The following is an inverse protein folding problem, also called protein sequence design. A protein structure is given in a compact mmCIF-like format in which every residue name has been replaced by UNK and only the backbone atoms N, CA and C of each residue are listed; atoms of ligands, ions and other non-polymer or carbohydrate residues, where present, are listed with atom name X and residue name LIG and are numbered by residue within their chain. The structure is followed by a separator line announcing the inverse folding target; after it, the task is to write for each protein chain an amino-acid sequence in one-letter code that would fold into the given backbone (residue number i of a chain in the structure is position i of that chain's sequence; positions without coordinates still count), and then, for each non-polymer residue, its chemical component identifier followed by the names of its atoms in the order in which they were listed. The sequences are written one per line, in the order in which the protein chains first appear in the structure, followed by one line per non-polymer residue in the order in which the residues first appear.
data_IF_504084924626
#
_entry.id   IF_504084924626
#
_cell.length_a   1.000
_cell.length_b   1.000
_cell.length_c   1.000
_cell.angle_alpha   90.00
_cell.angle_beta   90.00
_cell.angle_gamma   90.00
#
_symmetry.space_group_name_H-M   'P 1'
#
loop_
_entity.id
_entity.type
_entity.pdbx_description
1 polymer ?
#
# COMPACT_ATOMS: atom_id res chain seq x y z
N UNK A 1 4.63 -3.97 32.47
CA UNK A 1 5.29 -2.95 33.49
C UNK A 1 5.25 -3.53 34.69
N UNK A 2 6.30 -3.33 35.46
CA UNK A 2 6.19 -3.86 36.68
C UNK A 2 4.94 -3.30 38.00
N UNK A 3 4.49 -4.22 39.05
CA UNK A 3 3.17 -3.40 39.82
C UNK A 3 3.91 -3.23 40.76
N UNK A 4 4.84 -4.20 41.36
CA UNK A 4 5.82 -3.97 43.30
C UNK A 4 7.23 -5.33 42.39
N UNK A 5 8.23 -4.27 43.19
CA UNK A 5 9.47 -4.91 43.11
C UNK A 5 9.97 -4.64 44.39
N UNK A 6 10.66 -5.51 44.86
CA UNK A 6 12.04 -5.75 45.64
C UNK A 6 12.26 -6.23 45.46
N UNK A 7 13.24 -7.02 46.41
CA UNK A 7 14.99 -7.35 46.31
C UNK A 7 14.91 -8.88 45.96
N UNK A 8 13.92 -9.18 46.64
CA UNK A 8 13.53 -11.15 46.01
C UNK A 8 12.39 -11.00 45.16
N UNK A 9 11.68 -10.19 44.96
CA UNK A 9 10.58 -10.59 44.65
C UNK A 9 9.83 -9.48 43.03
N UNK A 10 8.99 -9.84 42.73
CA UNK A 10 8.53 -8.39 41.34
C UNK A 10 7.12 -9.12 41.30
N UNK A 11 6.16 -8.51 41.49
CA UNK A 11 5.11 -8.68 40.59
C UNK A 11 5.10 -8.04 39.19
N UNK A 12 4.10 -8.43 38.03
CA UNK A 12 3.75 -7.95 37.24
C UNK A 12 1.96 -6.80 36.89
N UNK A 13 1.81 -5.46 37.04
CA UNK A 13 0.56 -5.33 36.45
C UNK A 13 -0.47 -5.83 35.31
N UNK A 14 -1.76 -6.02 35.56
CA UNK A 14 -2.91 -6.52 35.26
C UNK A 14 -2.38 -6.34 33.57
N UNK A 15 -2.91 -7.23 32.42
CA UNK A 15 -2.84 -6.28 31.01
C UNK A 15 -4.22 -5.76 30.64
N UNK A 16 -3.65 -4.26 29.93
CA UNK A 16 -2.63 -4.13 28.65
C UNK A 16 -1.74 -3.98 29.42
N UNK A 17 -1.19 -3.17 30.76
CA UNK A 17 -0.03 -2.62 31.13
C UNK A 17 0.81 -3.35 31.43
N UNK A 18 0.81 -4.61 31.03
CA UNK A 18 1.60 -5.40 31.58
C UNK A 18 2.28 -5.44 30.51
N UNK A 19 2.19 -5.24 29.28
CA UNK A 19 3.19 -5.35 28.20
C UNK A 19 3.24 -3.55 27.73
N UNK A 20 3.21 -2.61 28.16
CA UNK A 20 3.20 -1.48 27.92
C UNK A 20 4.42 -0.57 28.86
N UNK A 21 5.55 -1.00 28.78
CA UNK A 21 6.57 -0.71 29.93
C UNK A 21 7.14 0.96 29.85
N UNK A 22 7.80 1.32 30.47
CA UNK A 22 7.64 2.92 30.94
C UNK A 22 6.96 3.64 30.65
N UNK A 23 7.25 5.14 29.64
CA UNK A 23 6.14 6.15 29.92
C UNK A 23 5.54 5.79 27.95
N UNK A 24 4.35 5.85 27.90
CA UNK A 24 4.16 5.36 26.35
C UNK A 24 3.61 6.10 25.62
N UNK A 25 3.67 6.11 24.23
CA UNK A 25 3.82 7.16 23.49
C UNK A 25 2.25 7.90 23.35
N UNK A 26 2.36 8.70 24.02
CA UNK A 26 0.82 9.53 24.48
C UNK A 26 0.60 10.10 23.42
N UNK A 27 0.99 10.93 22.98
CA UNK A 27 0.47 12.01 22.02
C UNK A 27 0.35 11.25 20.86
N UNK A 28 0.54 10.29 20.15
CA UNK A 28 0.48 9.12 19.20
C UNK A 28 -1.22 8.57 19.27
N UNK A 29 -0.60 8.16 20.58
CA UNK A 29 -2.11 7.36 20.80
C UNK A 29 -3.47 8.16 20.91
N UNK A 30 -3.23 9.48 21.62
CA UNK A 30 -4.30 10.63 21.78
C UNK A 30 -4.48 10.96 19.98
N UNK A 31 -3.44 10.98 18.96
CA UNK A 31 -3.56 11.28 17.20
C UNK A 31 -4.21 9.76 16.70
N UNK A 32 -4.12 9.08 17.45
CA UNK A 32 -4.40 7.75 16.63
C UNK A 32 -5.88 7.85 17.20
N UNK A 33 -6.47 7.60 18.51
CA UNK A 33 -7.64 8.46 18.55
C UNK A 33 -8.36 9.41 17.46
N UNK A 34 -8.17 10.31 17.22
CA UNK A 34 -8.61 11.03 16.35
C UNK A 34 -8.87 10.42 15.11
N UNK A 35 -7.86 9.79 14.14
CA UNK A 35 -7.69 9.24 13.02
C UNK A 35 -8.76 8.34 13.41
N UNK A 36 -9.08 7.47 13.98
CA UNK A 36 -10.22 6.62 14.38
C UNK A 36 -11.61 7.39 14.12
N UNK A 37 -11.66 8.44 15.04
CA UNK A 37 -13.34 8.67 14.87
C UNK A 37 -13.31 9.59 13.41
N UNK A 38 -12.24 10.23 12.88
CA UNK A 38 -12.13 10.45 11.41
C UNK A 38 -12.79 9.50 10.47
N UNK A 39 -12.20 8.44 10.70
CA UNK A 39 -12.31 6.97 10.02
C UNK A 39 -14.10 6.58 10.14
N UNK A 40 -14.49 6.77 11.54
CA UNK A 40 -15.53 6.69 12.05
C UNK A 40 -16.87 7.35 11.48
N UNK A 41 -16.33 8.75 11.67
CA UNK A 41 -17.28 9.46 10.92
C UNK A 41 -16.87 9.46 9.01
N UNK A 42 -16.46 9.05 8.92
CA UNK A 42 -17.08 9.09 7.12
C UNK A 42 -17.68 7.42 6.79
N UNK A 43 -17.59 6.27 7.89
CA UNK A 43 -17.69 5.30 7.88
C UNK A 43 -17.08 3.91 6.73
N UNK A 44 -16.58 2.86 7.81
CA UNK A 44 -15.58 2.09 6.89
C UNK A 44 -16.19 1.24 6.11
N UNK A 45 -17.58 1.22 6.01
CA UNK A 45 -18.18 0.34 4.75
C UNK A 45 -18.11 1.46 3.39
N UNK A 46 -18.25 2.87 3.23
CA UNK A 46 -18.31 3.66 2.34
C UNK A 46 -16.78 3.63 1.65
N UNK A 47 -15.54 4.00 2.84
CA UNK A 47 -14.16 3.78 2.55
C UNK A 47 -14.00 2.50 1.92
N UNK A 48 -14.31 1.52 2.14
CA UNK A 48 -14.55 -0.01 1.08
C UNK A 48 -15.17 -0.05 0.04
N UNK A 49 -15.83 0.87 -0.25
CA UNK A 49 -16.57 0.48 -1.06
C UNK A 49 -16.08 1.68 -2.35
N UNK A 50 -15.64 2.31 -1.81
CA UNK A 50 -14.82 3.73 -3.03
C UNK A 50 -13.63 2.87 -2.84
N UNK A 51 -12.81 2.05 -1.92
CA UNK A 51 -11.52 1.64 -2.38
C UNK A 51 -11.57 0.49 -3.36
N UNK A 52 -12.80 -0.16 -3.41
CA UNK A 52 -12.76 -0.94 -4.46
C UNK A 52 -13.26 -0.65 -5.51
N UNK A 53 -13.76 0.73 -5.97
CA UNK A 53 -14.45 1.04 -7.00
C UNK A 53 -13.10 1.45 -7.48
N UNK A 54 -11.79 2.25 -7.13
CA UNK A 54 -10.62 2.41 -6.94
C UNK A 54 -9.99 1.47 -8.27
N UNK A 55 -9.91 0.36 -7.13
CA UNK A 55 -8.99 -0.98 -7.55
C UNK A 55 -9.61 -1.51 -8.67
N UNK A 56 -11.05 -1.31 -9.18
CA UNK A 56 -11.87 -1.73 -10.18
C UNK A 56 -11.09 -1.27 -11.27
N UNK A 57 -11.38 0.01 -11.13
CA UNK A 57 -10.65 0.89 -12.39
C UNK A 57 -9.31 1.19 -12.62
N UNK A 58 -8.41 0.35 -11.54
CA UNK A 58 -6.94 0.48 -12.05
C UNK A 58 -6.32 -1.23 -12.31
N UNK A 59 -7.52 -2.11 -12.04
CA UNK A 59 -7.10 -3.48 -12.79
C UNK A 59 -7.40 -3.23 -14.08
N UNK A 60 -8.60 -2.57 -14.16
CA UNK A 60 -9.09 -2.56 -15.40
C UNK A 60 -8.32 -2.25 -16.60
N UNK A 61 -7.88 -1.09 -16.27
CA UNK A 61 -7.06 0.17 -16.99
C UNK A 61 -5.77 -0.70 -17.23
N UNK A 62 -5.09 -1.39 -15.88
CA UNK A 62 -3.94 -1.89 -16.28
C UNK A 62 -3.50 -3.00 -17.12
N UNK A 63 -4.71 -3.69 -16.94
CA UNK A 63 -5.42 -4.91 -18.00
C UNK A 63 -5.27 -4.56 -19.62
N UNK A 64 -5.78 -3.17 -19.85
CA UNK A 64 -5.34 -3.10 -20.95
C UNK A 64 -4.34 -2.33 -21.72
N UNK A 65 -3.80 -2.16 -20.85
CA UNK A 65 -2.21 -1.97 -21.22
C UNK A 65 -1.33 -2.94 -21.90
N UNK A 66 -0.87 -3.25 -22.63
CA UNK A 66 0.41 -4.28 -23.59
C UNK A 66 1.67 -4.10 -22.63
N UNK A 67 2.14 -5.20 -22.71
CA UNK A 67 3.05 -5.80 -21.66
C UNK A 67 3.27 -5.27 -19.70
N UNK A 68 1.67 -4.87 -19.68
CA UNK A 68 1.61 -4.94 -18.08
C UNK A 68 1.26 -6.32 -17.65
N UNK A 69 2.01 -6.60 -16.40
CA UNK A 69 1.96 -8.09 -15.27
C UNK A 69 1.09 -7.81 -14.37
N UNK A 70 -0.28 -7.66 -13.84
CA UNK A 70 -0.52 -7.55 -12.46
C UNK A 70 -0.06 -8.77 -11.69
N UNK A 71 0.25 -8.31 -10.39
CA UNK A 71 0.17 -9.79 -9.63
C UNK A 71 -0.89 -9.82 -8.57
N UNK A 72 -1.17 -10.94 -8.13
CA UNK A 72 -2.43 -10.97 -7.53
C UNK A 72 -3.72 -11.61 -8.08
N UNK A 73 -4.97 -11.76 -7.61
CA UNK A 73 -6.15 -12.27 -8.58
C UNK A 73 -6.77 -10.59 -9.23
N UNK A 74 -7.23 -10.86 -10.72
CA UNK A 74 -8.15 -9.68 -11.33
C UNK A 74 -9.10 -9.47 -10.84
N UNK A 75 -9.75 -10.18 -9.62
CA UNK A 75 -11.12 -9.86 -9.49
C UNK A 75 -11.49 -9.21 -7.62
N UNK A 76 -12.19 -8.26 -7.60
CA UNK A 76 -12.42 -8.13 -6.38
C UNK A 76 -12.54 -8.91 -5.12
N UNK A 77 -12.94 -9.44 -5.48
CA UNK A 77 -13.15 -10.98 -4.23
C UNK A 77 -11.85 -11.30 -3.40
N UNK A 78 -12.21 -10.60 -1.56
CA UNK A 78 -11.29 -10.82 -1.08
C UNK A 78 -10.21 -9.75 -1.78
N UNK A 79 -9.86 -9.13 -2.16
CA UNK A 79 -8.87 -7.82 -2.48
C UNK A 79 -9.08 -6.63 -2.11
N UNK A 80 -7.85 -5.61 -1.27
CA UNK A 80 -7.98 -4.41 -1.18
C UNK A 80 -7.45 -3.58 -2.09
N UNK A 81 -7.40 -2.04 -1.85
CA UNK A 81 -6.60 -1.11 -2.72
C UNK A 81 -5.50 -0.99 -2.94
N UNK A 82 -4.63 -2.26 -2.95
CA UNK A 82 -3.25 -2.17 -3.39
C UNK A 82 -3.12 -3.43 -4.47
N UNK A 83 -2.39 -2.81 -5.40
CA UNK A 83 -1.83 -3.40 -6.99
C UNK A 83 -0.48 -3.16 -7.38
N UNK A 84 0.30 -4.65 -7.27
CA UNK A 84 1.47 -4.69 -8.04
C UNK A 84 1.51 -5.20 -8.77
N UNK A 85 2.53 -4.26 -10.06
CA UNK A 85 2.90 -5.02 -11.24
C UNK A 85 3.86 -4.38 -11.45
N UNK A 86 4.11 -5.13 -13.06
CA UNK A 86 5.27 -4.87 -13.79
C UNK A 86 4.95 -4.56 -15.42
N UNK A 87 5.59 -3.77 -15.70
CA UNK A 87 5.58 -3.33 -17.08
C UNK A 87 7.27 -4.07 -17.80
N UNK A 88 6.83 -4.68 -18.94
CA UNK A 88 7.66 -5.28 -19.66
C UNK A 88 9.09 -4.47 -20.46
N UNK A 89 10.13 -5.20 -20.07
CA UNK A 89 11.27 -4.13 -20.70
C UNK A 89 11.72 -3.07 -19.50
N UNK A 90 10.96 -2.52 -18.49
CA UNK A 90 11.15 -1.75 -17.70
C UNK A 90 11.13 -2.01 -16.01
N UNK A 91 12.50 -1.59 -15.74
CA UNK A 91 12.20 -1.83 -14.22
C UNK A 91 12.14 -1.01 -13.33
N UNK A 92 11.27 -2.24 -12.40
CA UNK A 92 10.42 -1.44 -11.20
C UNK A 92 11.05 -0.03 -10.57
N UNK A 93 12.28 -0.22 -10.80
CA UNK A 93 13.12 1.31 -9.90
C UNK A 93 12.82 2.79 -10.95
N UNK A 94 13.26 2.29 -12.42
CA UNK A 94 13.29 3.05 -13.39
C UNK A 94 11.92 3.34 -13.67
N UNK A 95 10.84 2.78 -13.86
CA UNK A 95 9.48 3.02 -13.49
C UNK A 95 9.07 3.66 -12.84
N UNK A 96 9.61 3.59 -11.58
CA UNK A 96 9.32 4.57 -10.09
C UNK A 96 9.75 5.58 -10.27
N UNK A 97 10.82 6.01 -11.03
CA UNK A 97 11.58 7.02 -10.59
C UNK A 97 10.97 8.21 -12.02
N UNK A 98 10.78 7.50 -13.11
CA UNK A 98 10.14 7.82 -14.23
C UNK A 98 8.72 8.55 -13.56
N UNK A 99 7.61 7.64 -13.05
CA UNK A 99 6.57 8.19 -12.31
C UNK A 99 7.02 9.29 -11.37
N UNK A 100 7.95 9.86 -10.39
CA UNK A 100 7.90 10.42 -9.83
C UNK A 100 8.39 11.65 -10.07
N UNK A 101 8.81 11.89 -11.80
CA UNK A 101 9.36 13.14 -12.35
C UNK A 101 7.60 13.43 -12.57
N UNK A 102 6.69 12.81 -12.65
CA UNK A 102 5.44 13.32 -13.19
C UNK A 102 4.73 13.98 -11.93
N UNK A 103 5.24 13.75 -10.76
CA UNK A 103 3.96 13.80 -9.11
C UNK A 103 3.88 12.68 -9.03
N UNK A 104 3.74 11.74 -9.41
CA UNK A 104 3.30 10.19 -9.39
C UNK A 104 4.15 9.38 -8.09
N UNK A 105 3.77 9.59 -6.68
CA UNK A 105 4.14 8.57 -5.41
C UNK A 105 3.77 7.03 -6.05
N UNK A 106 4.59 6.07 -6.11
CA UNK A 106 4.35 5.15 -6.23
C UNK A 106 5.68 4.26 -5.11
N UNK A 107 5.67 2.65 -5.28
CA UNK A 107 6.36 2.08 -4.78
C UNK A 107 7.06 1.37 -5.33
N UNK A 108 8.76 1.38 -4.96
CA UNK A 108 8.89 0.11 -5.83
C UNK A 108 10.39 -0.88 -5.28
N UNK A 109 10.73 -2.43 -4.97
CA UNK A 109 11.03 -2.92 -4.92
C UNK A 109 10.02 -4.36 -4.47
N UNK A 110 10.95 -5.32 -3.14
CA UNK A 110 10.02 -6.34 -2.56
C UNK A 110 8.80 -5.93 -1.51
N UNK A 111 8.36 -4.52 -1.09
CA UNK A 111 7.75 -4.35 -0.08
C UNK A 111 7.59 -5.25 0.72
N UNK A 112 8.52 -5.41 1.36
CA UNK A 112 9.12 -6.60 2.41
C UNK A 112 8.52 -7.63 2.83
N UNK A 113 8.47 -8.30 1.12
CA UNK A 113 7.59 -9.47 1.15
C UNK A 113 8.80 -9.94 0.16
N UNK A 114 9.55 -10.35 0.53
CA UNK A 114 10.89 -10.37 -0.65
C UNK A 114 10.84 -12.38 -0.72
N UNK A 115 9.91 -13.17 0.12
CA UNK A 115 9.75 -14.69 -0.20
C UNK A 115 8.52 -15.04 -1.42
N UNK A 116 7.76 -13.60 -0.99
CA UNK A 116 6.62 -14.01 -2.11
C UNK A 116 7.34 -13.40 -3.40
N UNK A 117 8.02 -12.70 -3.84
CA UNK A 117 8.46 -12.33 -4.75
C UNK A 117 8.94 -13.30 -5.84
N UNK A 118 9.96 -14.17 -4.62
CA UNK A 118 11.17 -14.99 -5.00
C UNK A 118 9.77 -16.47 -5.98
N UNK A 119 8.45 -16.50 -5.17
CA UNK A 119 7.72 -17.52 -5.47
C UNK A 119 7.13 -17.11 -6.76
N UNK A 120 7.11 -16.01 -7.01
CA UNK A 120 6.69 -15.25 -8.04
C UNK A 120 7.16 -15.17 -9.29
N UNK A 121 8.59 -15.21 -8.91
CA UNK A 121 9.72 -15.29 -10.29
C UNK A 121 10.11 -13.95 -10.57
N UNK A 122 9.82 -13.15 -9.86
CA UNK A 122 10.26 -11.76 -10.18
C UNK A 122 11.25 -10.82 -9.01
N UNK A 123 11.98 -10.44 -9.23
CA UNK A 123 12.90 -9.49 -8.39
C UNK A 123 12.33 -8.72 -8.00
N UNK A 124 11.64 -7.84 -8.10
CA UNK A 124 10.58 -6.36 -7.78
C UNK A 124 9.71 -6.73 -8.45
N UNK A 125 8.73 -5.47 -7.80
CA UNK A 125 7.32 -5.09 -8.55
C UNK A 125 7.42 -3.40 -8.53
N UNK A 126 6.58 -2.60 -8.76
CA UNK A 126 6.09 -1.22 -8.61
C UNK A 126 4.22 -1.53 -7.90
N UNK A 127 3.91 -0.90 -7.23
CA UNK A 127 3.32 -0.92 -6.26
C UNK A 127 2.40 0.33 -6.52
N UNK A 128 1.25 0.60 -7.01
CA UNK A 128 0.14 1.43 -6.54
C UNK A 128 -0.65 1.35 -5.65
N UNK A 129 -1.20 1.90 -4.56
CA UNK A 129 -2.17 1.75 -3.05
C UNK A 129 -2.84 3.27 -2.67
N UNK A 130 -3.88 2.72 -2.44
CA UNK A 130 -5.07 3.64 -2.74
C UNK A 130 -5.51 3.74 -1.46
N UNK A 131 -6.18 5.03 -0.88
CA UNK A 131 -7.07 4.91 0.32
C UNK A 131 -8.24 6.37 0.01
N UNK A 132 -8.97 6.50 1.15
CA UNK A 132 -9.56 6.96 1.11
C UNK A 132 -10.32 8.65 0.00
N UNK A 133 -9.14 8.83 0.21
CA UNK A 133 -8.54 10.52 -0.37
C UNK A 133 -8.61 10.60 -1.71
N UNK A 134 -7.91 9.29 -2.30
CA UNK A 134 -7.52 9.28 -3.74
C UNK A 134 -9.14 9.08 -4.55
N UNK A 135 -8.69 9.92 -5.95
CA UNK A 135 -9.71 9.83 -6.87
C UNK A 135 -9.40 9.18 -8.30
N UNK A 136 -10.46 8.45 -8.74
CA UNK A 136 -10.34 8.29 -10.27
C UNK A 136 -9.78 8.90 -11.24
N UNK A 137 -9.55 10.20 -11.02
CA UNK A 137 -9.28 10.54 -12.34
C UNK A 137 -7.31 10.51 -11.96
N UNK A 138 -6.94 10.47 -10.75
CA UNK A 138 -5.66 10.10 -10.31
C UNK A 138 -4.76 9.13 -11.29
N UNK A 139 -6.00 7.79 -10.81
CA UNK A 139 -6.02 6.60 -11.78
C UNK A 139 -5.75 7.00 -12.99
N UNK A 140 -6.37 7.60 -13.73
CA UNK A 140 -6.14 7.99 -15.21
C UNK A 140 -5.18 8.44 -15.53
N UNK A 141 -4.53 9.60 -14.73
CA UNK A 141 -3.25 9.97 -14.74
C UNK A 141 -2.28 8.80 -14.32
N UNK A 142 -2.32 8.09 -13.57
CA UNK A 142 -1.38 6.94 -13.20
C UNK A 142 -1.24 5.94 -14.65
N UNK A 143 -2.16 5.34 -15.21
CA UNK A 143 -2.38 4.60 -16.19
C UNK A 143 -2.24 5.48 -17.60
N UNK A 144 -2.04 6.92 -17.77
CA UNK A 144 -1.45 7.35 -19.32
C UNK A 144 -0.17 7.64 -19.07
N UNK A 145 0.22 7.81 -17.47
CA UNK A 145 2.10 7.94 -17.70
C UNK A 145 2.71 6.94 -17.54
N UNK A 146 1.94 5.41 -17.16
CA UNK A 146 2.52 3.96 -17.62
C UNK A 146 3.12 4.27 -19.27
N UNK A 147 1.86 4.33 -19.89
CA UNK A 147 1.84 4.33 -21.33
C UNK A 147 2.95 5.24 -21.74
N UNK A 148 3.29 6.12 -21.29
CA UNK A 148 3.95 7.52 -21.65
C UNK A 148 5.65 7.04 -21.16
N UNK A 149 5.72 5.78 -20.03
CA UNK A 149 6.49 5.39 -19.77
C UNK A 149 7.31 4.21 -20.48
N UNK A 150 6.53 3.19 -21.29
CA UNK A 150 6.75 2.58 -22.09
C UNK A 150 7.24 3.32 -23.21
N UNK A 151 6.48 3.98 -23.82
CA UNK A 151 7.03 5.02 -24.66
C UNK A 151 8.57 6.01 -24.83
N UNK A 152 8.63 6.40 -23.62
CA UNK A 152 10.13 6.76 -23.20
C UNK A 152 11.38 5.68 -22.85
N UNK A 153 11.04 4.68 -22.60
CA UNK A 153 11.71 3.54 -22.23
C UNK A 153 11.85 2.48 -23.87
N UNK A 154 11.09 3.49 -24.32
CA UNK A 154 11.25 2.03 -26.24
C UNK A 154 10.54 0.95 -26.12
N UNK A 155 9.62 0.61 -25.13
CA UNK A 155 9.29 -0.80 -24.90
C UNK A 155 8.12 -0.72 -25.74
N UNK A 156 7.26 0.23 -26.03
CA UNK A 156 5.88 0.21 -26.85
C UNK A 156 6.43 0.15 -27.77
N UNK A 157 5.99 -1.10 -28.37
CA UNK A 157 5.87 -1.53 -30.37
C UNK A 157 4.81 -0.38 -31.27
#
# INVERSE_FOLDING_TARGET
MIETVTMTDSTWAKAPRKFEAGVPNMAQAVGLQAGLEYLQRIGLSKIHDHEMLLTERLINGLSAIEDVQIFGPKTLNSRGGVISFSVSGIHPHDLGQFLDNQGIAVRTGHHCAWPLNKALGVQSTTRASFYLYNLESEIDVLLEEISSAQRYFGTKK
#
